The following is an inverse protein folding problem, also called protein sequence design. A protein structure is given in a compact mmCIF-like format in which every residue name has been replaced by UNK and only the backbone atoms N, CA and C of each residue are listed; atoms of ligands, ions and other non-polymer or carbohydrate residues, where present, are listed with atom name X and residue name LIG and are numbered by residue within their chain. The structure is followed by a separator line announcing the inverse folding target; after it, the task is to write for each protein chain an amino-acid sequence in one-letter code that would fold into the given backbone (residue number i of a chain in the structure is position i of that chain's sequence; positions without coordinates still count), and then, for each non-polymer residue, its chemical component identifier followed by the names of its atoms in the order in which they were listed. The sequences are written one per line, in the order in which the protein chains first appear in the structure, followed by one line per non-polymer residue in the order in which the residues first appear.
data_IF_275189672441
#
_entry.id   IF_275189672441
#
_cell.length_a   1.000
_cell.length_b   1.000
_cell.length_c   1.000
_cell.angle_alpha   90.00
_cell.angle_beta   90.00
_cell.angle_gamma   90.00
#
_symmetry.space_group_name_H-M   'P 1'
#
loop_
_entity.id
_entity.type
_entity.pdbx_description
1 polymer ?
#
# COMPACT_ATOMS: atom_id res chain seq x y z
N UNK A 1 17.03 1.94 1.24
CA UNK A 1 16.38 1.37 0.47
C UNK A 1 14.72 1.35 0.78
N UNK A 2 14.22 2.54 0.30
CA UNK A 2 12.87 2.97 0.43
C UNK A 2 11.87 2.51 -0.68
N UNK A 3 10.95 2.45 -0.33
CA UNK A 3 9.40 1.55 -1.25
C UNK A 3 9.05 3.03 -1.80
N UNK A 4 9.60 3.42 -2.96
CA UNK A 4 9.28 4.76 -3.47
C UNK A 4 7.46 4.71 -4.09
N UNK A 5 6.55 5.74 -3.47
CA UNK A 5 5.62 5.67 -4.57
C UNK A 5 5.88 7.09 -5.97
N UNK A 6 5.91 6.20 -7.07
CA UNK A 6 5.68 7.88 -8.07
C UNK A 6 4.93 8.74 -7.39
N UNK A 7 5.00 10.03 -7.59
CA UNK A 7 4.76 11.43 -7.51
C UNK A 7 4.19 11.70 -9.12
N UNK A 8 3.07 12.99 -9.27
CA UNK A 8 3.13 13.23 -10.54
C UNK A 8 4.30 13.88 -11.29
N UNK A 9 5.05 14.37 -10.22
CA UNK A 9 6.47 14.83 -9.97
C UNK A 9 7.73 14.39 -10.75
N UNK A 10 7.58 12.96 -10.48
CA UNK A 10 8.79 11.66 -10.79
C UNK A 10 9.31 12.14 -9.28
N UNK A 11 8.83 11.71 -8.81
CA UNK A 11 9.64 11.75 -7.05
C UNK A 11 9.35 10.84 -6.74
N UNK A 12 9.04 10.52 -5.06
CA UNK A 12 8.97 9.31 -4.26
C UNK A 12 7.15 9.26 -3.84
N UNK A 13 6.63 8.24 -3.10
CA UNK A 13 5.63 8.40 -2.65
C UNK A 13 5.36 9.61 -2.26
N UNK A 14 3.60 10.11 -2.05
CA UNK A 14 3.47 11.43 -1.72
C UNK A 14 3.01 11.07 -0.20
N UNK A 15 2.74 9.95 0.30
CA UNK A 15 3.34 9.71 1.49
C UNK A 15 4.48 9.63 2.15
N UNK A 16 5.77 9.26 1.37
CA UNK A 16 6.49 8.83 2.19
C UNK A 16 7.53 10.63 1.92
N UNK A 17 7.41 11.16 0.85
CA UNK A 17 7.54 12.91 0.50
C UNK A 17 6.90 13.34 1.61
N UNK A 18 6.15 13.18 2.41
CA UNK A 18 5.04 14.24 3.03
C UNK A 18 5.81 13.74 4.81
N UNK A 19 5.94 12.61 4.77
CA UNK A 19 6.51 12.28 5.87
C UNK A 19 8.06 12.56 5.82
N UNK A 20 9.23 12.58 4.90
CA UNK A 20 10.07 13.23 4.96
C UNK A 20 10.56 14.48 5.10
N UNK A 21 8.84 15.71 4.27
CA UNK A 21 9.63 16.61 4.50
C UNK A 21 8.57 17.25 6.32
N UNK A 22 8.00 16.26 6.70
CA UNK A 22 7.67 16.68 8.13
C UNK A 22 8.74 16.22 9.20
N UNK A 23 9.46 14.86 8.43
CA UNK A 23 10.69 14.72 9.36
C UNK A 23 11.72 16.19 9.62
N UNK A 24 12.17 16.46 8.64
CA UNK A 24 13.09 17.88 8.01
C UNK A 24 12.49 18.98 8.68
N UNK A 25 11.58 19.46 8.47
CA UNK A 25 10.75 20.11 9.46
C UNK A 25 10.83 20.27 10.47
N UNK A 26 10.45 19.21 11.09
CA UNK A 26 10.69 18.83 12.96
C UNK A 26 12.02 18.79 13.23
N UNK A 27 13.02 18.32 12.39
CA UNK A 27 14.26 18.19 12.70
C UNK A 27 14.56 20.19 12.91
N UNK A 28 14.52 20.57 11.79
CA UNK A 28 14.88 21.92 11.39
C UNK A 28 14.47 23.08 12.76
N UNK A 29 12.63 22.32 12.95
CA UNK A 29 12.57 23.01 14.26
C UNK A 29 13.26 23.02 16.04
N UNK A 30 13.39 21.64 16.33
CA UNK A 30 14.29 21.10 17.28
C UNK A 30 15.27 21.68 17.29
N UNK A 31 16.12 22.05 15.76
CA UNK A 31 17.82 22.79 16.33
C UNK A 31 17.15 23.92 16.56
N UNK A 32 16.14 24.77 15.85
CA UNK A 32 15.90 26.35 16.38
C UNK A 32 15.27 26.06 17.71
N UNK A 33 15.02 25.27 18.73
CA UNK A 33 14.43 24.99 20.07
C UNK A 33 13.01 25.13 19.70
N UNK A 34 12.12 24.94 18.91
CA UNK A 34 10.86 24.77 18.78
C UNK A 34 10.55 23.81 19.04
N UNK A 35 8.85 23.67 19.15
CA UNK A 35 7.96 22.33 20.02
C UNK A 35 8.10 21.74 18.27
N UNK A 36 8.38 20.39 18.20
CA UNK A 36 8.04 20.01 16.53
C UNK A 36 6.37 20.04 16.63
N UNK A 37 6.30 19.94 15.23
CA UNK A 37 4.44 19.81 15.04
C UNK A 37 3.98 17.81 14.75
N UNK A 38 3.23 18.24 15.87
CA UNK A 38 2.65 16.62 15.64
C UNK A 38 1.43 15.90 14.78
N UNK A 39 1.93 15.00 14.20
CA UNK A 39 1.01 14.61 13.10
C UNK A 39 -0.51 14.21 13.86
N UNK A 40 -1.01 14.62 13.31
CA UNK A 40 -2.89 14.20 14.21
C UNK A 40 -2.89 12.87 14.04
N UNK A 41 -2.70 12.58 15.39
CA UNK A 41 -2.53 11.18 15.58
C UNK A 41 -1.76 10.05 14.93
N UNK A 42 -0.57 10.53 14.04
CA UNK A 42 -0.09 9.91 12.85
C UNK A 42 -0.82 9.45 11.66
N UNK A 43 -1.60 10.34 11.46
CA UNK A 43 -2.37 10.17 10.24
C UNK A 43 -1.61 10.57 8.93
N UNK A 44 -1.90 9.64 8.11
CA UNK A 44 -0.87 10.07 6.52
C UNK A 44 -0.94 11.50 6.19
N UNK A 45 -2.42 11.73 6.06
CA UNK A 45 -2.76 13.10 5.56
C UNK A 45 -2.92 13.97 6.36
N UNK A 46 -2.67 14.86 6.95
CA UNK A 46 -2.80 15.44 8.02
C UNK A 46 -2.51 17.44 7.60
N UNK A 47 -2.63 17.61 7.07
CA UNK A 47 -2.22 19.37 6.33
C UNK A 47 -1.74 20.18 6.98
N UNK A 48 -0.91 19.67 8.02
CA UNK A 48 -0.20 20.24 8.62
C UNK A 48 0.61 21.16 8.44
N UNK A 49 1.57 21.07 7.18
CA UNK A 49 2.00 22.03 6.60
C UNK A 49 1.79 23.11 5.69
N UNK A 50 1.79 24.33 6.23
CA UNK A 50 1.19 25.61 5.42
C UNK A 50 1.07 25.53 3.82
N UNK A 51 0.38 25.18 3.23
CA UNK A 51 0.39 25.70 1.96
C UNK A 51 0.13 24.12 0.84
N UNK A 52 0.52 23.06 1.99
CA UNK A 52 0.55 21.60 0.95
C UNK A 52 -0.57 21.06 1.00
N UNK A 53 -0.76 20.33 0.12
CA UNK A 53 -2.30 19.63 -0.45
C UNK A 53 -2.31 18.19 -0.31
N UNK A 54 -1.08 17.75 0.25
CA UNK A 54 -0.45 16.84 0.23
C UNK A 54 -0.87 15.56 -0.69
N UNK A 55 -0.71 16.37 -2.15
CA UNK A 55 -0.98 15.45 -3.32
C UNK A 55 -2.72 15.28 -3.60
N UNK A 56 -3.39 16.09 -2.84
CA UNK A 56 -4.99 15.87 -3.46
C UNK A 56 -5.04 16.68 -4.58
N UNK A 57 -5.60 16.67 -5.82
CA UNK A 57 -6.26 17.06 -6.63
C UNK A 57 -7.26 16.56 -7.11
N UNK A 58 -8.12 18.29 -7.63
CA UNK A 58 -9.81 17.57 -8.59
C UNK A 58 -9.64 17.00 -9.64
N UNK A 59 -10.49 15.73 -9.60
CA UNK A 59 -11.10 15.11 -10.87
C UNK A 59 -11.16 15.71 -11.65
N UNK A 60 -10.79 16.24 -13.00
CA UNK A 60 -11.24 16.54 -13.95
C UNK A 60 -11.29 15.84 -15.01
N UNK A 61 -13.10 15.20 -14.48
CA UNK A 61 -13.36 13.89 -15.86
C UNK A 61 -15.05 14.49 -16.15
N UNK A 62 -15.25 14.28 -17.12
CA UNK A 62 -16.57 14.36 -17.91
C UNK A 62 -17.65 13.65 -17.00
N UNK A 63 -17.50 12.84 -15.44
CA UNK A 63 -18.90 12.62 -14.47
C UNK A 63 -18.20 13.62 -13.79
N UNK A 64 -17.57 14.45 -13.24
CA UNK A 64 -17.15 15.42 -12.18
C UNK A 64 -17.82 16.77 -13.06
N UNK A 65 -19.26 16.78 -13.28
CA UNK A 65 -19.27 18.70 -13.84
C UNK A 65 -19.36 19.43 -12.65
N UNK A 66 -18.84 19.21 -11.46
CA UNK A 66 -18.85 20.40 -10.39
C UNK A 66 -17.70 20.64 -10.53
N UNK A 67 -17.62 21.85 -10.60
CA UNK A 67 -15.98 22.57 -10.68
C UNK A 67 -15.65 22.34 -8.85
N UNK A 68 -14.05 22.21 -8.66
CA UNK A 68 -13.44 21.45 -7.25
C UNK A 68 -11.89 22.25 -7.34
N UNK A 69 -11.92 23.07 -5.68
CA UNK A 69 -10.75 24.07 -5.88
C UNK A 69 -10.09 23.69 -4.27
N UNK A 70 -9.03 23.15 -4.55
CA UNK A 70 -8.38 22.81 -2.70
C UNK A 70 -7.45 23.50 -2.55
N UNK A 71 -7.72 23.74 -0.88
CA UNK A 71 -6.83 24.80 -0.44
C UNK A 71 -6.27 24.48 0.85
N UNK A 72 -5.17 24.31 1.52
CA UNK A 72 -4.42 24.07 2.80
C UNK A 72 -4.86 25.08 3.63
N UNK A 73 -5.81 25.36 4.57
CA UNK A 73 -6.38 26.88 5.49
C UNK A 73 -6.30 26.17 7.18
N UNK A 74 -6.10 27.26 7.70
CA UNK A 74 -5.70 27.63 9.07
C UNK A 74 -7.67 27.20 9.68
N UNK A 75 -7.51 26.19 10.74
CA UNK A 75 -8.47 26.29 11.06
C UNK A 75 -9.57 25.06 10.47
N UNK A 76 -10.71 25.18 10.99
CA UNK A 76 -11.48 23.97 10.33
C UNK A 76 -11.13 22.59 10.83
N UNK A 77 -10.25 22.58 11.70
CA UNK A 77 -9.54 21.05 12.42
C UNK A 77 -9.98 20.87 13.93
N UNK A 78 -10.42 19.18 13.60
CA UNK A 78 -10.74 19.27 15.13
C UNK A 78 -9.79 18.58 15.68
N UNK A 79 -9.07 18.42 14.98
CA UNK A 79 -7.21 17.51 15.37
C UNK A 79 -6.28 18.41 14.66
N UNK A 80 -5.20 19.16 15.49
CA UNK A 80 -3.96 19.86 15.01
C UNK A 80 -4.69 21.55 14.96
N UNK A 81 -3.80 22.24 13.51
CA UNK A 81 -4.92 23.78 12.87
C UNK A 81 -5.16 23.81 11.65
N UNK A 82 -4.62 22.81 10.66
CA UNK A 82 -5.03 23.28 9.49
C UNK A 82 -5.96 22.04 8.80
N UNK A 83 -6.61 22.21 8.04
CA UNK A 83 -7.17 21.27 6.96
C UNK A 83 -6.85 21.47 5.74
N UNK A 84 -7.78 20.28 4.90
CA UNK A 84 -7.84 20.51 3.56
C UNK A 84 -9.37 21.30 3.48
N UNK A 85 -9.43 22.13 2.76
CA UNK A 85 -10.54 22.63 2.09
C UNK A 85 -10.98 22.52 0.56
N UNK A 86 -12.10 21.46 0.55
CA UNK A 86 -12.42 21.33 -0.79
C UNK A 86 -14.04 22.38 -0.99
N UNK A 87 -13.78 23.65 -1.59
CA UNK A 87 -14.54 24.40 -2.43
C UNK A 87 -14.80 23.72 -3.62
N UNK A 88 -16.51 23.58 -3.63
CA UNK A 88 -17.21 23.03 -5.13
C UNK A 88 -18.27 23.73 -5.86
N UNK A 89 -18.48 23.90 -6.79
CA UNK A 89 -19.45 24.58 -7.11
C UNK A 89 -20.10 23.37 -8.47
N UNK A 90 -21.38 23.90 -8.44
CA UNK A 90 -22.44 23.26 -9.36
C UNK A 90 -22.15 22.29 -9.30
N UNK A 91 -22.47 21.69 -7.83
CA UNK A 91 -22.62 20.50 -7.94
C UNK A 91 -24.16 19.92 -7.41
N UNK A 92 -24.53 18.88 -8.47
CA UNK A 92 -26.35 18.77 -8.66
C UNK A 92 -26.10 17.33 -8.43
N UNK A 93 -27.78 17.19 -9.06
CA UNK A 93 -27.86 16.06 -9.50
C UNK A 93 -27.22 15.15 -10.94
N UNK A 94 -26.66 14.21 -10.91
CA UNK A 94 -25.79 13.55 -12.14
C UNK A 94 -24.71 14.29 -12.19
N UNK A 95 -24.34 15.81 -11.50
CA UNK A 95 -23.02 16.01 -11.35
C UNK A 95 -22.30 16.01 -9.83
N UNK A 96 -21.35 15.07 -9.61
CA UNK A 96 -20.63 15.27 -8.43
C UNK A 96 -19.28 16.08 -8.73
N UNK A 97 -18.55 16.16 -7.28
CA UNK A 97 -16.77 16.92 -7.02
C UNK A 97 -16.30 15.87 -6.84
N UNK A 98 -15.50 15.32 -7.21
CA UNK A 98 -14.33 14.58 -6.78
C UNK A 98 -13.08 15.10 -6.61
N UNK A 99 -12.00 14.99 -5.69
CA UNK A 99 -10.84 15.25 -5.05
C UNK A 99 -9.92 13.73 -4.98
N UNK A 100 -9.01 13.49 -5.50
CA UNK A 100 -8.46 12.20 -5.14
C UNK A 100 -6.56 12.79 -4.84
N UNK A 101 -5.88 11.65 -4.15
CA UNK A 101 -4.12 11.87 -3.95
C UNK A 101 -4.09 10.13 -4.07
N UNK A 102 -3.18 9.65 -5.30
CA UNK A 102 -2.56 8.78 -5.77
C UNK A 102 -2.23 7.93 -4.88
N UNK A 103 -2.52 6.78 -4.62
CA UNK A 103 -1.70 5.52 -4.20
C UNK A 103 -0.93 4.85 -4.26
N UNK A 104 -1.32 4.56 -5.80
CA UNK A 104 -0.17 3.90 -6.98
C UNK A 104 -0.77 4.42 -8.48
N UNK A 105 1.11 4.48 -8.83
CA UNK A 105 0.99 5.18 -10.57
C UNK A 105 1.76 3.91 -11.24
N UNK A 106 1.18 3.50 -12.27
CA UNK A 106 2.12 2.02 -12.95
C UNK A 106 3.02 2.91 -13.21
N UNK A 107 4.41 2.36 -13.88
CA UNK A 107 5.52 2.79 -14.32
C UNK A 107 5.07 3.53 -15.78
N UNK A 108 4.26 2.91 -16.22
CA UNK A 108 3.98 3.23 -18.11
C UNK A 108 3.52 4.25 -17.57
N UNK A 109 2.45 4.95 -16.74
CA UNK A 109 1.42 5.92 -17.11
C UNK A 109 2.24 7.66 -17.09
N UNK A 110 4.44 7.00 -16.67
CA UNK A 110 4.73 7.83 -16.74
C UNK A 110 5.87 8.22 -18.02
N UNK A 111 5.27 7.68 -18.95
CA UNK A 111 6.17 7.57 -20.10
C UNK A 111 7.93 7.34 -20.68
N UNK A 112 8.25 6.63 -18.76
CA UNK A 112 9.82 6.81 -18.73
C UNK A 112 10.13 5.71 -18.16
N UNK A 113 11.27 5.13 -18.24
CA UNK A 113 12.00 4.15 -17.95
C UNK A 113 12.95 4.14 -16.58
N UNK A 114 12.32 5.12 -15.54
CA UNK A 114 12.99 5.55 -14.45
C UNK A 114 12.94 4.29 -13.36
N UNK A 115 13.89 4.03 -12.93
CA UNK A 115 14.17 3.11 -12.12
C UNK A 115 13.24 3.85 -10.90
N UNK A 116 13.67 5.17 -10.53
CA UNK A 116 12.91 5.63 -9.48
C UNK A 116 11.22 5.91 -9.21
N UNK A 117 10.68 5.10 -10.23
CA UNK A 117 8.82 4.74 -10.43
C UNK A 117 8.72 3.69 -10.12
N UNK A 118 9.66 2.58 -9.71
CA UNK A 118 8.98 1.62 -9.49
C UNK A 118 8.51 1.30 -7.76
N UNK A 119 7.06 1.09 -7.34
CA UNK A 119 6.38 0.97 -6.18
C UNK A 119 5.45 0.58 -6.07
N UNK A 120 5.18 -0.34 -4.54
CA UNK A 120 3.90 -0.98 -4.30
C UNK A 120 3.07 0.37 -4.36
N UNK A 121 1.59 -0.14 -4.60
CA UNK A 121 0.71 0.52 -3.66
C UNK A 121 0.69 0.72 -2.48
N UNK A 122 0.18 2.00 -1.73
CA UNK A 122 0.09 2.05 -0.09
C UNK A 122 -1.07 1.77 0.36
N UNK A 123 -2.22 1.02 -0.09
CA UNK A 123 -3.47 1.06 0.61
C UNK A 123 -3.63 -0.13 -0.14
N UNK A 124 -4.44 -1.29 0.60
CA UNK A 124 -4.25 -2.33 0.37
C UNK A 124 -6.35 -2.91 0.90
N UNK A 125 -7.15 -3.89 0.17
CA UNK A 125 -7.92 -4.32 0.37
C UNK A 125 -8.11 -5.23 2.26
N UNK A 126 -9.12 -4.87 3.03
CA UNK A 126 -9.14 -5.36 4.08
C UNK A 126 -8.19 -4.10 5.38
N UNK A 127 -8.00 -3.30 5.29
CA UNK A 127 -7.21 -2.26 5.77
C UNK A 127 -8.53 -1.22 5.78
N UNK A 128 -8.48 -0.51 6.87
CA UNK A 128 -9.47 0.55 7.65
C UNK A 128 -9.00 1.63 7.30
N UNK A 129 -9.99 2.47 6.14
CA UNK A 129 -9.43 4.07 6.14
C UNK A 129 -10.45 4.68 7.26
N UNK A 130 -10.07 6.12 7.62
CA UNK A 130 -10.49 6.86 8.35
C UNK A 130 -10.10 7.97 8.23
N UNK A 131 -11.35 9.16 8.10
CA UNK A 131 -11.01 10.50 7.92
C UNK A 131 -11.97 11.30 8.61
N UNK A 132 -12.07 12.45 9.10
CA UNK A 132 -12.12 13.17 9.57
C UNK A 132 -13.21 14.53 8.81
N UNK A 133 -14.40 15.10 8.35
CA UNK A 133 -14.76 15.86 7.61
C UNK A 133 -15.60 17.06 8.11
N UNK A 134 -15.22 18.01 7.65
CA UNK A 134 -16.73 18.81 8.32
C UNK A 134 -17.80 19.66 6.98
N UNK A 135 -18.52 20.23 7.12
CA UNK A 135 -18.77 21.23 6.52
C UNK A 135 -19.05 22.87 6.39
N UNK A 136 -18.84 23.56 6.09
CA UNK A 136 -18.77 24.80 6.40
C UNK A 136 -20.95 24.88 6.50
N UNK A 137 -20.27 26.04 7.89
CA UNK A 137 -22.13 26.37 8.54
C UNK A 137 -22.12 27.71 7.76
N UNK A 138 -21.96 28.10 6.39
CA UNK A 138 -22.10 29.07 5.46
C UNK A 138 -22.78 28.43 4.51
N UNK A 139 -22.58 26.95 3.81
CA UNK A 139 -23.03 26.09 2.91
C UNK A 139 -24.69 26.72 2.54
N UNK A 140 -25.05 26.76 1.35
CA UNK A 140 -26.40 27.01 0.96
C UNK A 140 -27.06 25.67 1.22
N UNK A 141 -26.52 24.76 0.67
CA UNK A 141 -27.42 23.26 0.88
C UNK A 141 -26.46 21.82 1.77
N UNK A 142 -27.03 21.33 1.87
CA UNK A 142 -26.65 19.97 2.75
C UNK A 142 -26.07 18.99 0.95
N UNK A 143 -24.76 18.55 1.48
CA UNK A 143 -23.99 17.93 0.42
C UNK A 143 -24.05 16.30 1.20
N UNK A 144 -24.07 15.23 -0.16
CA UNK A 144 -23.84 14.11 0.33
C UNK A 144 -22.07 13.73 -0.04
N UNK A 145 -21.34 13.32 0.94
CA UNK A 145 -20.10 13.04 0.90
C UNK A 145 -19.79 11.77 1.40
N UNK A 146 -18.62 10.96 0.22
CA UNK A 146 -18.31 9.63 0.66
C UNK A 146 -17.00 9.70 0.30
N UNK A 147 -15.91 8.51 0.82
CA UNK A 147 -15.16 7.97 0.43
C UNK A 147 -15.03 6.96 -0.84
N UNK A 148 -14.06 7.53 -1.43
CA UNK A 148 -14.09 6.71 -2.77
C UNK A 148 -12.25 6.24 -3.00
N UNK A 149 -12.46 4.72 -3.59
CA UNK A 149 -10.94 4.34 -4.47
C UNK A 149 -11.07 4.02 -5.43
N UNK A 150 -10.22 4.36 -6.37
CA UNK A 150 -9.98 4.02 -7.49
C UNK A 150 -9.10 2.63 -8.23
N UNK A 151 -9.24 1.84 -8.61
CA UNK A 151 -8.58 0.45 -7.96
C UNK A 151 -8.95 -0.23 -10.06
N UNK A 152 -7.47 -0.56 -10.24
CA UNK A 152 -7.77 -1.38 -11.18
C UNK A 152 -8.89 -2.72 -11.61
N UNK A 153 -9.27 -3.04 -12.30
CA UNK A 153 -10.06 -4.31 -12.54
C UNK A 153 -8.92 -5.23 -13.46
N UNK A 154 -9.38 -6.42 -13.92
CA UNK A 154 -8.65 -7.55 -14.43
C UNK A 154 -8.28 -7.49 -15.68
N UNK A 155 -8.79 -6.25 -16.22
CA UNK A 155 -8.63 -5.44 -17.81
C UNK A 155 -7.21 -4.43 -18.08
N UNK A 156 -7.15 -3.73 -16.47
CA UNK A 156 -6.27 -2.61 -16.65
C UNK A 156 -7.30 -0.86 -16.61
N UNK A 157 -8.24 -1.63 -16.75
CA UNK A 157 -9.40 -0.30 -16.54
C UNK A 157 -9.77 0.46 -14.92
N UNK A 158 -9.79 1.34 -14.93
CA UNK A 158 -9.94 2.29 -13.31
C UNK A 158 -11.03 2.11 -13.18
N UNK A 159 -11.86 1.59 -12.22
CA UNK A 159 -12.89 1.54 -11.45
C UNK A 159 -13.13 2.33 -10.45
N UNK A 160 -14.20 3.02 -9.94
CA UNK A 160 -14.80 3.81 -8.94
C UNK A 160 -15.26 2.73 -7.63
N UNK A 161 -14.80 2.81 -6.90
CA UNK A 161 -15.55 1.93 -5.30
C UNK A 161 -15.65 2.77 -4.21
N UNK A 162 -17.07 3.51 -3.82
CA UNK A 162 -17.65 4.07 -3.33
C UNK A 162 -17.52 3.47 -1.67
N UNK A 163 -17.38 3.95 -0.51
CA UNK A 163 -17.75 4.02 0.43
C UNK A 163 -18.84 4.06 0.76
N UNK A 164 -19.55 4.20 2.17
CA UNK A 164 -20.80 4.54 2.83
C UNK A 164 -20.72 6.41 2.59
N UNK A 165 -21.89 6.47 2.10
CA UNK A 165 -22.41 7.63 1.61
C UNK A 165 -22.65 8.50 3.23
N UNK A 166 -22.54 9.80 3.61
CA UNK A 166 -22.44 10.50 4.65
C UNK A 166 -23.87 12.04 4.27
N UNK A 167 -24.38 12.23 4.73
CA UNK A 167 -25.04 13.57 4.23
C UNK A 167 -24.57 14.32 5.67
N UNK A 168 -24.15 15.35 4.89
CA UNK A 168 -23.46 16.72 5.56
C UNK A 168 -24.53 18.13 5.41
N UNK A 169 -25.01 18.60 6.41
CA UNK A 169 -25.79 19.77 6.69
C UNK A 169 -24.76 20.91 6.85
N UNK A 170 -25.08 22.07 6.58
CA UNK A 170 -24.28 23.19 7.43
C UNK A 170 -23.83 22.95 8.38
N UNK A 171 -22.52 23.05 8.49
CA UNK A 171 -22.20 22.86 10.09
C UNK A 171 -22.13 22.01 10.70
N UNK A 172 -22.08 20.91 9.99
CA UNK A 172 -22.34 19.09 10.73
C UNK A 172 -20.63 18.69 10.62
N UNK A 173 -20.19 17.83 11.08
CA UNK A 173 -18.66 17.43 10.97
C UNK A 173 -19.16 15.35 11.14
N UNK A 174 -18.52 14.93 10.30
CA UNK A 174 -18.55 13.04 10.80
C UNK A 174 -17.24 12.75 10.36
N UNK A 175 -17.04 11.57 10.64
CA UNK A 175 -15.90 10.74 10.67
C UNK A 175 -15.99 9.42 10.29
N UNK A 176 -15.29 9.13 8.62
CA UNK A 176 -15.39 8.08 8.34
C UNK A 176 -14.94 7.04 9.23
N UNK A 177 -14.81 5.32 8.71
CA UNK A 177 -14.73 4.10 9.30
C UNK A 177 -15.01 3.49 8.15
N UNK A 178 -14.21 2.87 7.11
CA UNK A 178 -14.69 2.59 5.94
C UNK A 178 -13.37 1.72 6.00
N UNK A 179 -13.83 0.07 5.63
CA UNK A 179 -12.83 -1.44 5.35
C UNK A 179 -13.05 -0.90 3.84
N UNK A 180 -11.25 -1.10 3.55
CA UNK A 180 -11.59 -1.35 1.73
C UNK A 180 -11.64 -2.94 1.39
N UNK A 181 -12.94 -2.86 0.45
CA UNK A 181 -13.42 -4.54 0.37
C UNK A 181 -11.86 -5.06 -0.83
N UNK A 182 -12.30 -5.90 -0.91
CA UNK A 182 -11.85 -7.11 -2.04
C UNK A 182 -11.67 -6.11 -3.48
N UNK A 183 -10.32 -6.73 -3.62
CA UNK A 183 -10.24 -5.75 -5.39
C UNK A 183 -9.47 -6.91 -6.25
N UNK A 184 -10.04 -8.23 -5.94
CA UNK A 184 -9.03 -9.29 -6.38
C UNK A 184 -7.61 -9.39 -6.83
N UNK A 185 -7.23 -9.34 -5.47
CA UNK A 185 -5.63 -8.37 -6.06
C UNK A 185 -5.14 -7.39 -6.74
N UNK A 186 -6.23 -6.63 -7.20
CA UNK A 186 -5.20 -5.51 -8.22
C UNK A 186 -5.72 -4.63 -7.53
N UNK A 187 -4.24 -3.37 -8.13
CA UNK A 187 -3.83 -2.51 -7.38
C UNK A 187 -4.83 -1.30 -7.05
N UNK A 188 -5.02 -0.77 -5.90
CA UNK A 188 -5.65 1.11 -5.82
C UNK A 188 -4.63 2.13 -6.27
N UNK A 189 -5.24 2.54 -7.07
CA UNK A 189 -4.12 3.82 -7.86
C UNK A 189 -4.71 4.74 -6.81
N UNK A 190 -5.86 5.11 -6.41
CA UNK A 190 -5.85 6.32 -5.73
C UNK A 190 -6.87 6.21 -4.48
N UNK A 191 -7.22 7.02 -3.77
CA UNK A 191 -7.94 7.23 -2.89
C UNK A 191 -8.46 8.86 -2.55
N UNK A 192 -9.77 9.02 -2.61
CA UNK A 192 -10.58 10.01 -2.27
C UNK A 192 -11.50 10.64 -1.89
N UNK A 193 -12.36 11.95 -1.55
CA UNK A 193 -13.82 12.39 -1.54
C UNK A 193 -14.63 12.82 -2.72
N UNK A 194 -15.78 12.24 -2.73
CA UNK A 194 -16.32 12.51 -4.01
C UNK A 194 -17.96 13.45 -2.78
N UNK A 195 -18.46 14.63 -3.11
CA UNK A 195 -19.11 15.46 -2.86
C UNK A 195 -20.06 15.41 -4.09
N UNK A 196 -21.74 14.96 -3.53
CA UNK A 196 -22.57 14.95 -4.40
C UNK A 196 -23.87 15.71 -3.76
N UNK A 197 -24.71 16.35 -4.87
CA UNK A 197 -26.27 16.87 -3.81
C UNK A 197 -27.40 16.17 -5.01
N UNK A 198 -28.26 16.72 -4.41
CA UNK A 198 -29.56 16.51 -5.56
C UNK A 198 -30.15 17.66 -5.87
N UNK A 199 -30.04 18.85 -5.32
CA UNK A 199 -30.43 19.89 -6.18
C UNK A 199 -28.97 20.81 -6.08
N UNK A 200 -28.83 21.83 -7.09
CA UNK A 200 -27.61 22.64 -7.43
C UNK A 200 -27.00 23.39 -5.63
N UNK A 201 -25.60 22.94 -5.63
CA UNK A 201 -25.02 23.38 -4.15
C UNK A 201 -23.73 24.00 -4.59
N UNK A 202 -23.18 24.78 -3.69
CA UNK A 202 -22.39 25.29 -3.98
C UNK A 202 -22.09 26.11 -2.63
N UNK A 203 -20.46 25.48 -1.88
CA UNK A 203 -20.03 25.24 -0.42
C UNK A 203 -18.85 24.68 -0.44
N UNK A 204 -18.20 24.50 1.18
CA UNK A 204 -16.74 23.81 1.44
C UNK A 204 -17.07 22.77 2.13
N UNK A 205 -16.32 21.97 2.06
CA UNK A 205 -16.19 20.77 3.32
C UNK A 205 -14.48 20.64 3.40
N UNK A 206 -14.63 20.41 4.62
CA UNK A 206 -13.39 20.51 5.21
C UNK A 206 -12.84 19.33 5.56
N UNK A 207 -11.98 18.67 4.44
CA UNK A 207 -10.76 17.43 5.38
C UNK A 207 -9.82 17.88 6.41
N UNK A 208 -10.06 17.37 7.75
CA UNK A 208 -9.35 17.47 8.45
C UNK A 208 -8.06 16.46 8.80
N UNK A 209 -8.36 14.94 8.02
CA UNK A 209 -6.88 13.63 7.75
C UNK A 209 -8.00 13.02 7.29
N UNK A 210 -6.78 12.28 6.77
CA UNK A 210 -6.95 10.98 6.26
C UNK A 210 -5.76 10.01 6.90
N UNK A 211 -6.15 8.56 6.78
CA UNK A 211 -5.50 7.57 7.18
C UNK A 211 -6.23 6.67 6.68
N UNK A 212 -4.96 4.82 6.64
CA UNK A 212 -5.64 4.05 6.91
C UNK A 212 -4.43 3.33 8.10
N UNK A 213 -4.96 1.76 8.34
CA UNK A 213 -4.48 1.03 9.46
C UNK A 213 -4.91 -0.52 9.09
N UNK A 214 -3.70 -1.38 9.46
CA UNK A 214 -4.43 -3.04 9.12
C UNK A 214 -4.05 -3.50 8.55
N UNK A 215 -3.83 -4.88 8.76
CA UNK A 215 -3.08 -6.06 7.94
C UNK A 215 -3.92 -6.02 6.77
N UNK A 216 -3.51 -6.00 5.63
CA UNK A 216 -3.97 -6.20 4.40
C UNK A 216 -4.87 -8.01 4.54
N UNK A 217 -5.97 -7.69 3.53
CA UNK A 217 -6.34 -9.43 3.38
C UNK A 217 -6.48 -9.08 1.94
N UNK A 218 -5.48 -9.89 0.95
CA UNK A 218 -5.71 -9.92 -0.31
C UNK A 218 -4.60 -10.91 -0.43
N UNK A 219 -5.31 -11.35 -2.28
CA UNK A 219 -4.64 -12.68 -2.89
C UNK A 219 -4.39 -11.52 -4.33
N UNK A 220 -2.91 -12.10 -4.29
CA UNK A 220 -2.61 -12.12 -5.89
C UNK A 220 -2.27 -12.75 -6.60
N UNK A 221 -2.90 -13.17 -8.07
CA UNK A 221 -2.87 -13.89 -8.69
C UNK A 221 -3.25 -13.29 -10.29
N UNK A 222 -3.12 -13.85 -11.08
CA UNK A 222 -2.95 -12.96 -12.50
C UNK A 222 -4.70 -13.00 -12.82
N UNK A 223 -5.66 -12.15 -13.07
CA UNK A 223 -6.24 -12.19 -13.92
C UNK A 223 -7.04 -12.69 -14.82
N UNK A 224 -8.07 -13.00 -15.21
CA UNK A 224 -8.67 -14.46 -16.28
C UNK A 224 -8.98 -13.48 -17.05
N UNK A 225 -9.17 -11.87 -16.93
CA UNK A 225 -9.20 -11.12 -18.16
C UNK A 225 -7.86 -10.71 -18.88
N UNK A 226 -6.87 -10.46 -18.64
CA UNK A 226 -5.96 -10.65 -18.88
C UNK A 226 -4.88 -9.60 -18.54
N UNK A 227 -5.21 -8.94 -18.06
CA UNK A 227 -4.34 -7.42 -17.58
C UNK A 227 -3.48 -7.26 -16.75
N UNK A 228 -2.47 -7.01 -17.02
CA UNK A 228 -1.35 -6.73 -16.46
C UNK A 228 -0.66 -5.80 -15.46
N UNK A 229 -1.79 -4.68 -15.08
CA UNK A 229 -1.29 -3.64 -14.17
C UNK A 229 -0.96 -4.61 -12.47
N UNK A 230 -1.38 -5.71 -12.05
CA UNK A 230 -1.22 -6.21 -10.92
C UNK A 230 0.35 -6.74 -10.91
N UNK A 231 0.95 -7.45 -11.76
CA UNK A 231 2.15 -7.43 -11.61
C UNK A 231 3.35 -6.34 -11.82
N UNK A 232 2.72 -5.09 -12.29
CA UNK A 232 2.83 -3.96 -11.93
C UNK A 232 3.46 -3.14 -10.92
N UNK A 233 2.73 -3.70 -9.92
CA UNK A 233 2.18 -3.04 -8.30
C UNK A 233 3.76 -4.00 -7.79
N UNK A 234 4.33 -4.68 -7.84
CA UNK A 234 5.86 -5.22 -7.80
C UNK A 234 6.94 -4.75 -7.76
N UNK A 235 7.82 -4.32 -6.78
CA UNK A 235 8.77 -3.77 -6.68
C UNK A 235 10.15 -4.95 -7.32
N UNK A 236 10.70 -4.97 -8.47
CA UNK A 236 11.19 -5.79 -8.88
C UNK A 236 12.57 -5.66 -8.77
N UNK A 237 13.08 -6.49 -7.76
CA UNK A 237 14.92 -6.73 -7.72
C UNK A 237 15.18 -7.77 -8.42
N UNK A 238 14.91 -8.43 -8.94
CA UNK A 238 15.18 -9.40 -9.85
C UNK A 238 16.28 -9.42 -11.03
N UNK A 239 17.09 -10.30 -11.25
CA UNK A 239 18.08 -9.88 -12.70
C UNK A 239 17.03 -9.77 -14.06
N UNK A 240 15.52 -10.56 -13.84
CA UNK A 240 15.35 -10.47 -15.22
C UNK A 240 13.64 -10.93 -14.63
N UNK A 241 12.31 -10.35 -15.06
CA UNK A 241 11.09 -10.36 -14.80
C UNK A 241 10.29 -10.56 -16.45
N UNK A 242 10.19 -11.72 -16.75
CA UNK A 242 9.49 -11.90 -17.98
C UNK A 242 8.19 -12.69 -17.78
N UNK A 243 7.82 -11.58 -18.69
CA UNK A 243 6.23 -11.85 -18.87
C UNK A 243 5.43 -13.09 -19.57
N UNK A 244 5.53 -14.31 -19.15
CA UNK A 244 5.13 -15.58 -19.41
C UNK A 244 3.69 -15.93 -19.08
N UNK A 245 3.41 -17.39 -19.94
CA UNK A 245 1.83 -17.85 -18.98
C UNK A 245 2.33 -18.54 -17.58
N UNK A 246 3.42 -18.45 -17.04
CA UNK A 246 3.72 -17.96 -15.90
C UNK A 246 3.28 -16.97 -14.75
N UNK A 247 2.50 -16.69 -14.07
CA UNK A 247 2.12 -15.56 -13.20
C UNK A 247 3.39 -14.64 -12.49
N UNK A 248 4.06 -15.36 -12.22
CA UNK A 248 5.51 -15.13 -11.05
C UNK A 248 6.49 -15.94 -12.05
N UNK A 249 7.11 -15.58 -12.75
CA UNK A 249 8.62 -15.97 -13.04
C UNK A 249 9.46 -15.23 -12.86
N UNK A 250 10.40 -15.91 -11.66
CA UNK A 250 11.22 -15.38 -10.72
C UNK A 250 12.56 -15.88 -11.68
N UNK A 251 13.69 -14.94 -12.17
CA UNK A 251 14.88 -15.32 -12.49
C UNK A 251 16.39 -14.51 -11.99
N UNK A 252 16.86 -15.37 -11.44
CA UNK A 252 18.22 -14.97 -10.58
C UNK A 252 19.20 -15.10 -11.23
N UNK A 253 20.50 -14.53 -11.74
CA UNK A 253 21.62 -15.42 -12.47
C UNK A 253 22.59 -15.29 -10.99
N UNK A 254 23.05 -14.37 -10.06
CA UNK A 254 23.85 -13.99 -9.38
C UNK A 254 22.96 -13.99 -7.62
N UNK A 255 23.41 -14.41 -6.96
CA UNK A 255 23.16 -14.08 -5.39
C UNK A 255 21.49 -14.18 -5.30
N UNK A 256 21.31 -13.42 -4.09
CA UNK A 256 19.71 -13.43 -4.31
C UNK A 256 18.86 -12.17 -4.83
N UNK A 257 17.80 -12.28 -5.54
CA UNK A 257 16.89 -11.44 -5.65
C UNK A 257 15.44 -11.29 -5.34
N UNK A 258 15.00 -10.19 -4.87
CA UNK A 258 13.27 -10.30 -4.57
C UNK A 258 12.75 -9.54 -4.88
N UNK A 259 11.59 -10.26 -5.22
CA UNK A 259 10.05 -9.55 -5.95
C UNK A 259 9.26 -9.32 -4.90
N UNK A 260 9.14 -7.45 -4.57
CA UNK A 260 8.55 -7.06 -2.87
C UNK A 260 6.93 -6.80 -3.09
N UNK A 261 6.23 -6.61 -2.95
CA UNK A 261 4.85 -6.01 -2.32
C UNK A 261 4.46 -5.69 -0.41
N UNK A 262 4.09 -4.20 -0.60
CA UNK A 262 3.71 -4.23 0.43
C UNK A 262 4.02 -2.77 0.86
N UNK A 263 3.96 -2.40 2.55
CA UNK A 263 4.30 -1.28 3.19
C UNK A 263 5.36 -1.65 3.87
N UNK A 264 5.85 -0.15 4.81
CA UNK A 264 6.63 -0.59 6.09
C UNK A 264 5.61 -1.07 7.56
N UNK A 265 4.46 -0.36 7.14
CA UNK A 265 3.68 -0.58 8.44
C UNK A 265 2.95 -1.61 9.03
N UNK A 266 3.55 -2.81 7.84
CA UNK A 266 2.70 -4.04 8.26
C UNK A 266 3.59 -4.91 9.33
N UNK A 267 2.79 -5.31 10.37
CA UNK A 267 3.63 -6.00 11.74
C UNK A 267 3.08 -7.35 11.85
N UNK A 268 1.91 -7.77 11.82
CA UNK A 268 1.65 -9.23 12.55
C UNK A 268 1.01 -9.59 11.48
N UNK A 269 1.37 -10.68 10.49
CA UNK A 269 0.27 -11.27 9.20
C UNK A 269 0.98 -12.53 8.51
N UNK A 270 0.24 -13.31 8.08
CA UNK A 270 1.11 -14.59 7.54
C UNK A 270 1.19 -14.46 5.76
N UNK A 271 2.46 -13.97 5.23
CA UNK A 271 2.44 -14.25 4.16
C UNK A 271 2.51 -15.90 3.17
N UNK A 272 1.93 -16.32 2.22
CA UNK A 272 1.71 -17.87 1.67
C UNK A 272 1.87 -17.69 0.39
N UNK A 273 2.41 -18.54 -0.43
CA UNK A 273 2.76 -18.38 -1.86
C UNK A 273 2.89 -19.93 -2.31
N UNK A 274 1.80 -20.39 -3.69
CA UNK A 274 2.62 -21.71 -3.67
C UNK A 274 3.76 -21.31 -4.84
N UNK A 275 4.91 -22.40 -4.80
CA UNK A 275 6.39 -21.97 -5.30
C UNK A 275 6.49 -23.33 -6.37
N UNK A 276 7.09 -23.20 -7.61
CA UNK A 276 7.64 -24.17 -8.46
C UNK A 276 9.23 -23.79 -8.22
N UNK A 277 10.04 -24.37 -7.72
CA UNK A 277 11.46 -24.41 -7.92
C UNK A 277 11.55 -25.08 -9.17
N UNK A 278 12.03 -24.40 -10.43
CA UNK A 278 12.73 -24.75 -11.53
C UNK A 278 14.23 -25.71 -11.61
N UNK A 279 15.32 -24.78 -11.58
CA UNK A 279 16.38 -24.68 -11.16
C UNK A 279 17.17 -23.43 -10.67
N UNK A 280 16.99 -23.52 -9.03
CA UNK A 280 17.42 -22.69 -8.32
C UNK A 280 18.20 -22.84 -7.45
N UNK A 281 19.45 -22.21 -6.80
CA UNK A 281 20.09 -22.69 -5.48
C UNK A 281 18.62 -22.50 -3.85
N UNK A 282 18.01 -21.76 -4.28
CA UNK A 282 17.09 -21.37 -2.92
C UNK A 282 15.78 -20.85 -3.93
N UNK A 283 14.69 -21.25 -3.16
CA UNK A 283 13.85 -20.25 -3.57
C UNK A 283 12.23 -19.76 -2.46
N UNK A 284 11.51 -18.89 -2.37
CA UNK A 284 10.84 -19.03 -0.87
C UNK A 284 10.00 -17.62 -0.85
N UNK A 285 9.49 -17.53 0.40
CA UNK A 285 8.45 -16.26 1.02
C UNK A 285 9.66 -15.17 1.91
N UNK A 286 9.26 -14.26 1.84
CA UNK A 286 9.73 -13.46 2.61
C UNK A 286 9.26 -12.75 3.10
N UNK A 287 8.83 -12.03 4.35
CA UNK A 287 8.03 -11.00 5.16
C UNK A 287 9.07 -10.19 6.34
N UNK A 288 8.35 -8.89 6.52
CA UNK A 288 8.87 -8.05 7.18
C UNK A 288 10.34 -7.29 6.25
N UNK A 289 9.95 -7.29 5.11
CA UNK A 289 10.82 -6.97 4.18
C UNK A 289 10.81 -5.63 4.22
N UNK A 290 12.56 -4.96 4.29
CA UNK A 290 12.51 -3.32 4.92
C UNK A 290 13.27 -3.14 3.84
N UNK A 291 14.10 -4.03 2.92
CA UNK A 291 14.75 -3.58 1.81
C UNK A 291 15.72 -4.94 1.73
N UNK A 292 16.22 -5.07 0.30
CA UNK A 292 16.91 -6.00 -0.30
C UNK A 292 18.36 -6.63 0.48
N UNK A 293 18.35 -6.14 1.73
CA UNK A 293 18.93 -7.27 2.63
C UNK A 293 18.64 -7.27 3.98
N UNK A 294 17.83 -6.82 4.61
CA UNK A 294 16.51 -6.84 5.81
C UNK A 294 15.08 -7.72 5.73
N UNK A 295 14.92 -8.87 5.76
CA UNK A 295 13.96 -9.28 5.96
C UNK A 295 14.21 -10.58 6.65
N UNK A 296 13.03 -11.56 7.15
CA UNK A 296 12.92 -13.21 7.51
C UNK A 296 12.48 -13.54 5.97
N UNK A 297 12.90 -14.65 6.14
CA UNK A 297 12.24 -15.43 4.68
C UNK A 297 12.42 -16.96 5.22
N UNK A 298 11.23 -17.74 4.63
CA UNK A 298 11.27 -19.13 4.84
C UNK A 298 12.15 -19.82 3.15
N UNK A 299 12.97 -20.78 3.05
CA UNK A 299 13.78 -20.82 1.18
C UNK A 299 13.10 -22.43 1.56
N UNK A 300 13.46 -22.91 0.51
CA UNK A 300 13.36 -24.43 -0.27
C UNK A 300 14.84 -24.15 -0.41
N UNK A 301 16.02 -25.16 -0.07
CA UNK A 301 17.15 -25.67 -1.00
C UNK A 301 17.59 -26.19 -1.55
N UNK A 302 18.22 -26.16 -2.79
CA UNK A 302 18.77 -27.37 -3.52
C UNK A 302 19.05 -28.55 -2.87
N UNK A 303 19.91 -28.28 -1.79
CA UNK A 303 20.57 -29.39 -0.87
C UNK A 303 19.41 -30.13 -0.21
N UNK A 304 17.93 -30.40 -0.23
CA UNK A 304 17.16 -30.90 0.41
C UNK A 304 16.75 -30.25 2.02
N UNK A 305 17.30 -28.80 2.15
CA UNK A 305 16.72 -28.34 3.27
C UNK A 305 15.52 -27.32 3.32
N UNK A 306 14.88 -26.85 4.31
CA UNK A 306 13.86 -26.01 4.19
C UNK A 306 14.74 -25.12 5.87
N UNK A 307 14.95 -23.79 4.91
CA UNK A 307 15.53 -22.60 6.13
C UNK A 307 14.43 -21.83 6.22
N UNK A 308 14.80 -21.32 7.42
CA UNK A 308 14.42 -19.99 8.16
C UNK A 308 15.26 -19.37 8.41
N UNK A 309 15.49 -17.77 7.57
CA UNK A 309 16.61 -17.04 7.68
C UNK A 309 16.15 -15.59 8.52
N UNK A 310 16.96 -15.15 8.74
CA UNK A 310 17.12 -13.77 8.80
C UNK A 310 18.29 -13.16 8.42
N UNK A 311 17.35 -12.10 7.24
CA UNK A 311 18.99 -11.27 6.47
C UNK A 311 19.20 -9.50 7.46
N UNK A 312 19.78 -9.48 7.97
CA UNK A 312 20.02 -7.87 8.47
C UNK A 312 21.71 -8.24 8.06
N UNK A 313 21.59 -7.48 6.64
CA UNK A 313 23.32 -7.03 6.59
C UNK A 313 24.23 -8.07 6.95
N UNK A 314 23.90 -9.49 6.53
CA UNK A 314 24.15 -10.85 6.38
C UNK A 314 23.26 -11.91 6.68
N UNK A 315 23.19 -13.02 6.67
CA UNK A 315 22.46 -13.73 6.88
C UNK A 315 22.19 -14.73 8.07
N UNK A 316 21.50 -14.72 8.74
CA UNK A 316 21.39 -15.73 9.78
C UNK A 316 20.54 -17.03 9.90
N UNK A 317 20.84 -18.22 10.11
CA UNK A 317 20.14 -19.27 9.79
C UNK A 317 19.26 -19.42 11.32
N UNK A 318 18.08 -19.35 11.31
CA UNK A 318 17.39 -19.66 12.52
C UNK A 318 16.99 -20.74 12.75
N UNK A 319 16.41 -21.70 12.17
CA UNK A 319 16.20 -23.13 12.07
C UNK A 319 16.49 -23.91 10.33
N UNK A 320 16.62 -24.70 10.08
CA UNK A 320 17.32 -25.39 9.11
C UNK A 320 16.11 -27.07 9.43
N UNK A 321 15.40 -27.77 8.62
CA UNK A 321 14.67 -29.35 8.71
C UNK A 321 14.95 -29.81 6.87
N UNK A 322 15.31 -30.92 6.84
CA UNK A 322 15.39 -31.54 5.86
C UNK A 322 14.09 -32.29 5.24
N UNK A 323 13.78 -31.69 4.11
CA UNK A 323 12.24 -32.18 3.54
C UNK A 323 12.71 -33.06 2.25
N UNK A 324 12.00 -33.88 1.63
CA UNK A 324 11.82 -34.50 0.04
C UNK A 324 11.35 -33.39 -0.37
N UNK A 325 11.53 -32.75 -1.65
CA UNK A 325 11.38 -32.28 -2.67
C UNK A 325 12.12 -32.34 -4.04
N UNK A 326 11.68 -32.29 -5.29
CA UNK A 326 11.82 -32.05 -6.41
C UNK A 326 11.37 -30.55 -7.17
N UNK A 327 12.16 -30.41 -8.01
CA UNK A 327 12.28 -29.69 -9.18
C UNK A 327 10.85 -29.80 -9.57
N UNK A 328 10.46 -28.64 -10.47
CA UNK A 328 8.92 -28.64 -11.32
C UNK A 328 7.81 -28.95 -10.63
N UNK A 329 7.85 -28.99 -9.24
CA UNK A 329 6.79 -29.71 -8.55
C UNK A 329 5.88 -28.31 -7.71
N UNK A 330 4.90 -28.07 -7.36
CA UNK A 330 4.59 -27.30 -6.71
C UNK A 330 4.63 -27.35 -5.17
N UNK A 331 4.82 -26.38 -4.33
CA UNK A 331 5.43 -26.71 -3.15
C UNK A 331 4.36 -25.13 -2.28
N UNK A 332 3.06 -24.99 -1.56
CA UNK A 332 2.51 -24.46 -0.53
C UNK A 332 3.99 -23.95 0.73
N UNK A 333 4.55 -22.79 0.73
CA UNK A 333 5.21 -22.12 1.73
C UNK A 333 4.34 -21.06 2.31
N UNK A 334 3.98 -20.97 3.62
CA UNK A 334 3.61 -20.13 4.57
C UNK A 334 4.99 -19.48 5.56
N UNK A 335 4.58 -18.20 5.63
CA UNK A 335 5.47 -17.63 6.63
C UNK A 335 4.81 -16.44 7.44
N UNK A 336 4.21 -16.57 9.00
CA UNK A 336 3.57 -16.26 9.84
C UNK A 336 4.81 -15.45 10.57
N UNK A 337 4.38 -13.98 10.88
CA UNK A 337 5.45 -13.12 11.90
C UNK A 337 4.49 -12.28 12.71
N UNK A 338 4.35 -12.72 14.33
CA UNK A 338 3.97 -12.04 15.03
C UNK A 338 4.44 -11.48 16.15
N UNK A 339 4.66 -10.18 16.60
CA UNK A 339 5.87 -9.70 17.52
C UNK A 339 7.02 -10.36 17.36
N UNK A 340 7.59 -11.30 17.86
CA UNK A 340 9.06 -11.86 18.33
C UNK A 340 8.76 -13.31 17.79
N UNK A 341 7.90 -13.63 17.38
CA UNK A 341 7.37 -14.87 17.01
C UNK A 341 7.47 -15.67 15.87
N UNK A 342 8.28 -16.20 14.90
CA UNK A 342 8.03 -16.78 13.50
C UNK A 342 7.79 -18.11 13.29
N UNK A 343 6.51 -18.25 12.37
CA UNK A 343 6.43 -19.56 12.38
C UNK A 343 6.50 -20.11 10.37
N UNK A 344 6.62 -20.96 10.34
CA UNK A 344 7.31 -21.44 9.03
C UNK A 344 6.29 -23.18 8.69
N UNK A 345 5.70 -22.72 7.55
CA UNK A 345 4.92 -23.96 7.11
C UNK A 345 5.76 -24.47 6.02
N UNK A 346 5.83 -25.66 5.32
CA UNK A 346 5.57 -26.57 3.80
C UNK A 346 4.68 -27.56 4.00
N UNK A 347 4.10 -26.81 2.89
CA UNK A 347 2.84 -27.71 2.60
C UNK A 347 1.79 -27.27 3.95
N UNK A 348 1.02 -28.26 4.63
CA UNK A 348 0.34 -27.95 5.75
C UNK A 348 0.92 -28.23 6.83
N UNK A 349 2.24 -29.16 7.15
CA UNK A 349 3.12 -29.21 7.90
C UNK A 349 3.75 -28.18 8.77
N UNK A 350 3.76 -27.58 10.04
CA UNK A 350 4.41 -26.41 10.61
C UNK A 350 5.93 -27.08 10.51
N UNK A 351 6.86 -26.93 10.50
CA UNK A 351 8.27 -26.42 10.08
C UNK A 351 9.03 -26.05 11.62
N UNK A 352 8.95 -25.17 11.65
CA UNK A 352 9.14 -23.81 12.55
C UNK A 352 8.19 -23.18 13.67
N UNK A 353 8.83 -22.97 14.87
CA UNK A 353 7.89 -22.25 16.23
C UNK A 353 8.78 -21.23 16.30
N UNK A 354 9.62 -20.24 16.22
CA UNK A 354 10.79 -20.08 16.66
C UNK A 354 10.62 -17.94 17.22
N UNK A 355 11.20 -18.19 18.10
CA UNK A 355 11.53 -16.35 18.30
C UNK A 355 12.78 -15.94 18.52
N UNK A 356 12.63 -14.64 17.52
CA UNK A 356 14.24 -14.18 17.39
C UNK A 356 13.62 -13.20 17.73
N UNK A 357 14.28 -13.05 19.54
CA UNK A 357 14.93 -12.33 20.36
C UNK A 357 15.43 -11.05 20.22
N UNK A 358 16.59 -11.41 19.29
CA UNK A 358 17.78 -10.44 18.73
C UNK A 358 17.99 -9.68 17.83
N UNK A 359 17.52 -8.07 17.98
CA UNK A 359 17.46 -7.26 17.04
C UNK A 359 16.17 -7.62 15.90
N UNK A 360 15.29 -8.02 16.38
CA UNK A 360 13.72 -8.53 15.16
C UNK A 360 13.27 -7.16 14.65
N UNK A 361 13.11 -7.73 13.73
CA UNK A 361 12.55 -7.17 12.60
C UNK A 361 11.16 -6.92 13.13
N UNK A 362 10.50 -5.67 13.14
CA UNK A 362 9.33 -5.78 13.87
C UNK A 362 7.97 -5.65 12.59
N UNK A 363 8.05 -4.90 11.61
CA UNK A 363 7.63 -4.66 10.30
C UNK A 363 8.19 -4.66 9.07
N UNK A 364 7.22 -4.56 7.66
CA UNK A 364 7.58 -4.47 6.28
C UNK A 364 6.82 -5.06 5.74
N UNK A 365 7.20 -5.01 4.40
CA UNK A 365 6.36 -5.43 3.35
C UNK A 365 6.66 -7.53 2.86
N UNK A 366 6.00 -7.74 2.42
CA UNK A 366 6.31 -9.14 2.12
C UNK A 366 7.00 -9.12 0.64
N UNK A 367 7.91 -10.59 0.35
CA UNK A 367 8.71 -10.81 -1.04
C UNK A 367 8.28 -12.40 -1.64
N UNK A 368 8.49 -12.24 -2.85
CA UNK A 368 9.24 -14.16 -3.10
C UNK A 368 10.71 -13.63 -3.73
N UNK A 369 10.91 -14.67 -3.22
CA UNK A 369 12.54 -15.14 -3.42
C UNK A 369 13.39 -15.77 -4.27
N UNK A 370 14.08 -15.87 -4.72
CA UNK A 370 15.14 -16.67 -5.93
C UNK A 370 16.45 -16.38 -5.94
N UNK A 371 17.16 -17.26 -5.66
CA UNK A 371 18.87 -17.26 -5.46
C UNK A 371 18.83 -18.19 -6.36
N UNK A 372 20.14 -17.63 -7.39
CA UNK A 372 20.83 -18.37 -8.50
C UNK A 372 19.62 -19.29 -9.64
N UNK A 373 19.08 -19.06 -9.97
CA UNK A 373 18.20 -19.79 -11.35
C UNK A 373 16.99 -19.40 -11.44
N UNK A 374 16.16 -20.41 -11.55
CA UNK A 374 14.99 -19.68 -11.69
C UNK A 374 13.33 -20.54 -11.06
N UNK A 375 12.57 -19.62 -10.56
CA UNK A 375 11.41 -20.36 -9.80
C UNK A 375 10.29 -19.39 -10.37
N UNK A 376 9.24 -20.43 -10.16
CA UNK A 376 7.47 -19.52 -10.52
C UNK A 376 6.67 -19.60 -9.56
N UNK A 377 5.72 -19.17 -9.27
CA UNK A 377 4.93 -18.95 -8.05
C UNK A 377 3.09 -18.73 -9.27
N UNK A 378 2.38 -18.94 -8.85
CA UNK A 378 0.92 -18.83 -9.14
C UNK A 378 0.10 -17.76 -8.36
N UNK A 379 0.68 -18.02 -7.16
CA UNK A 379 -0.44 -17.09 -6.33
C UNK A 379 0.46 -16.75 -4.62
N UNK A 380 0.11 -15.29 -4.43
CA UNK A 380 0.52 -15.13 -2.97
C UNK A 380 -0.54 -14.63 -2.26
N UNK A 381 -0.74 -14.61 -1.41
CA UNK A 381 -1.15 -13.98 -0.29
C UNK A 381 -0.90 -13.67 1.22
N UNK A 382 -1.66 -12.29 1.40
CA UNK A 382 -1.01 -11.89 3.14
C UNK A 382 -2.44 -12.07 3.54
N UNK A 383 -2.70 -12.33 4.64
CA UNK A 383 -3.81 -12.16 5.96
C UNK A 383 -3.25 -11.83 7.19
N UNK A 384 -4.43 -11.06 7.90
CA UNK A 384 -3.92 -10.80 9.60
C UNK A 384 -4.42 -11.68 10.00
N UNK A 385 -3.55 -12.09 11.03
CA UNK A 385 -3.40 -13.17 12.36
C UNK A 385 -4.29 -13.05 13.10
N UNK A 386 -5.38 -13.55 13.08
CA UNK A 386 -7.03 -13.96 13.80
C UNK A 386 -6.04 -14.87 15.35
N UNK A 387 -6.19 -13.56 16.14
CA UNK A 387 -5.93 -13.95 17.28
C UNK A 387 -6.87 -15.38 17.89
#
# INVERSE_FOLDING_TARGET
DQLYLPTADGGRSITDAVTETYQVVNMARALAGQEPLAPKGGARFHFELPGSVQGFQPEESIESQGTLVVENVLGHSRRGKRSLALHYQHVATGRCARVATPTFIPPDALGASHYSLIASPTIYPGQVVQAQVSANGDNNRTVECCLYVRAYDGSNQLRTIKGPDTTLIPGAEHEFSWMIPDMDGQPIAEIGIELASAERADGTVYLDYLTWTGIPTVTWRRPAEGGTVWQRAWVDGLDQLIFTDEPYRLIQNAGTGLMIQGTREWTDYRVAADLTPHMCTATGVAARVQGMRRYYALLLCSDGMIRLVKELDGTQVLGEVHVNWQFGQIYDLKLEVQGDRLKGWFQDQCLFDIRDSNQTLTSGAVALVCQEGRAACNTVSVRPIVS
#
